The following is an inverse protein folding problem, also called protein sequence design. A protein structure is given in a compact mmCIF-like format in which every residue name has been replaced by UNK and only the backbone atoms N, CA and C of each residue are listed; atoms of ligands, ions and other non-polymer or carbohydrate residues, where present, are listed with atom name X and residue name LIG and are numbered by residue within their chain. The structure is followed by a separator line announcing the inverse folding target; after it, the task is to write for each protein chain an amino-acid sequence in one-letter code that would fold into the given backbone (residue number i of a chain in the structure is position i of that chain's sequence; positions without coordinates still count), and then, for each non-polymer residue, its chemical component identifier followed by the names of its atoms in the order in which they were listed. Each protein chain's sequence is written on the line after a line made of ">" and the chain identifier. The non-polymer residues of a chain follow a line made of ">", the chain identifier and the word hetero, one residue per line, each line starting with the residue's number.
data_IF_114352226456
#
_entry.id   IF_114352226456
#
_cell.length_a   1.000
_cell.length_b   1.000
_cell.length_c   1.000
_cell.angle_alpha   90.00
_cell.angle_beta   90.00
_cell.angle_gamma   90.00
#
_symmetry.space_group_name_H-M   'P 1'
#
loop_
_entity.id
_entity.type
_entity.pdbx_description
1 polymer ?
#
# COMPACT_ATOMS: atom_id res chain seq x y z
N UNK A 1 -14.78 -6.47 -31.64
CA UNK A 1 -16.11 -6.51 -31.22
C UNK A 1 -15.74 -7.21 -29.82
N UNK A 2 -15.04 -8.60 -29.57
CA UNK A 2 -14.60 -9.25 -28.81
C UNK A 2 -13.96 -8.20 -27.64
N UNK A 3 -13.16 -7.11 -28.00
CA UNK A 3 -12.39 -6.91 -27.02
C UNK A 3 -13.46 -5.77 -26.22
N UNK A 4 -14.39 -4.79 -26.78
CA UNK A 4 -15.52 -4.44 -26.47
C UNK A 4 -16.23 -5.27 -25.61
N UNK A 5 -16.47 -6.18 -25.63
CA UNK A 5 -17.27 -7.13 -24.78
C UNK A 5 -16.25 -7.28 -23.92
N UNK A 6 -14.59 -7.58 -23.52
CA UNK A 6 -14.09 -8.07 -22.51
C UNK A 6 -14.88 -6.83 -21.45
N UNK A 7 -14.54 -5.49 -21.73
CA UNK A 7 -14.74 -4.55 -20.82
C UNK A 7 -15.97 -5.02 -20.00
N UNK A 8 -17.25 -5.28 -20.77
CA UNK A 8 -18.29 -5.60 -20.19
C UNK A 8 -18.43 -7.06 -19.62
N UNK A 9 -17.28 -7.48 -19.67
CA UNK A 9 -16.87 -9.01 -19.35
C UNK A 9 -16.23 -9.09 -17.51
N UNK A 10 -15.62 -7.93 -17.19
CA UNK A 10 -14.47 -7.37 -16.09
C UNK A 10 -15.87 -8.09 -14.57
N UNK A 11 -17.16 -7.95 -14.94
CA UNK A 11 -17.90 -8.56 -13.20
C UNK A 11 -18.08 -9.78 -13.50
N UNK A 12 -18.14 -10.88 -14.59
CA UNK A 12 -18.05 -12.17 -14.80
C UNK A 12 -16.79 -12.88 -14.39
N UNK A 13 -15.39 -12.15 -15.53
CA UNK A 13 -14.09 -12.55 -14.75
C UNK A 13 -13.87 -12.16 -13.41
N UNK A 14 -14.57 -11.07 -12.50
CA UNK A 14 -13.89 -11.02 -11.14
C UNK A 14 -14.74 -12.33 -10.59
N UNK A 15 -15.88 -12.55 -10.68
CA UNK A 15 -16.52 -13.28 -10.35
C UNK A 15 -15.98 -14.99 -10.33
N UNK A 16 -15.72 -15.50 -11.80
CA UNK A 16 -14.70 -16.40 -11.94
C UNK A 16 -13.55 -16.41 -11.51
N UNK A 17 -12.78 -15.45 -11.22
CA UNK A 17 -11.41 -15.50 -10.55
C UNK A 17 -11.31 -15.70 -8.96
N UNK A 18 -12.38 -15.11 -8.49
CA UNK A 18 -12.85 -14.94 -6.79
C UNK A 18 -13.44 -16.45 -6.84
N UNK A 19 -13.89 -17.17 -7.33
CA UNK A 19 -14.13 -18.42 -7.30
C UNK A 19 -13.00 -19.38 -7.19
N UNK A 20 -11.87 -18.89 -7.68
CA UNK A 20 -11.03 -19.80 -7.81
C UNK A 20 -9.70 -19.45 -6.51
N UNK A 21 -10.09 -18.51 -6.09
CA UNK A 21 -9.01 -17.62 -5.12
C UNK A 21 -9.23 -18.75 -3.71
N UNK A 22 -7.91 -18.81 -2.68
CA UNK A 22 -7.80 -19.09 -1.75
C UNK A 22 -8.70 -17.68 -0.81
N UNK A 23 -9.62 -18.06 -0.10
CA UNK A 23 -10.12 -16.59 0.63
C UNK A 23 -9.92 -16.89 1.83
N UNK A 24 -9.37 -18.00 2.58
CA UNK A 24 -9.02 -18.29 4.02
C UNK A 24 -7.54 -18.60 3.96
N UNK A 25 -6.68 -17.97 5.02
CA UNK A 25 -5.15 -18.34 5.21
C UNK A 25 -5.75 -19.54 5.08
N UNK A 26 -4.22 -20.29 4.42
CA UNK A 26 -4.13 -21.83 4.40
C UNK A 26 -3.28 -22.54 5.62
N UNK A 27 -3.73 -23.40 6.23
CA UNK A 27 -3.05 -23.64 7.30
C UNK A 27 -2.06 -24.94 6.97
N UNK A 28 -2.49 -25.36 5.57
CA UNK A 28 -1.07 -25.88 4.66
C UNK A 28 -0.95 -25.37 3.86
N UNK A 29 0.33 -24.57 3.71
CA UNK A 29 0.66 -23.63 2.29
C UNK A 29 1.31 -25.04 1.29
N UNK A 30 1.44 -25.85 1.30
CA UNK A 30 2.19 -27.10 -0.03
C UNK A 30 1.39 -26.63 -1.19
N UNK A 31 -0.18 -26.89 -0.96
CA UNK A 31 -0.95 -26.53 -2.35
C UNK A 31 -1.10 -25.25 -2.70
N UNK A 32 -0.60 -24.19 -2.09
CA UNK A 32 -0.45 -22.61 -2.56
C UNK A 32 0.44 -22.31 -3.06
N UNK A 33 1.95 -22.98 -2.30
CA UNK A 33 3.17 -22.87 -3.14
C UNK A 33 3.41 -23.70 -4.37
N UNK A 34 2.71 -25.13 -4.82
CA UNK A 34 2.46 -25.96 -5.81
C UNK A 34 1.77 -24.69 -7.25
N UNK A 35 0.68 -23.75 -6.62
CA UNK A 35 0.17 -23.22 -7.32
C UNK A 35 0.58 -21.84 -7.95
N UNK A 36 1.59 -21.12 -6.72
CA UNK A 36 2.63 -20.50 -7.04
C UNK A 36 3.76 -20.78 -8.16
N UNK A 37 4.49 -21.85 -8.34
CA UNK A 37 5.34 -22.47 -8.91
C UNK A 37 4.91 -22.64 -10.44
N UNK A 38 3.73 -23.13 -10.23
CA UNK A 38 2.94 -23.76 -11.85
C UNK A 38 2.55 -22.08 -12.02
N UNK A 39 2.10 -20.85 -11.60
CA UNK A 39 2.14 -19.48 -12.09
C UNK A 39 3.38 -18.92 -12.78
N UNK A 40 4.46 -19.01 -11.58
CA UNK A 40 6.07 -18.55 -12.04
C UNK A 40 6.20 -18.70 -13.06
N UNK A 41 6.22 -20.14 -13.76
CA UNK A 41 6.86 -20.90 -14.68
C UNK A 41 6.06 -20.46 -16.03
N UNK A 42 4.96 -20.42 -15.80
CA UNK A 42 3.60 -19.55 -16.54
C UNK A 42 3.95 -18.26 -16.81
N UNK A 43 4.20 -17.80 -16.22
CA UNK A 43 4.25 -16.05 -16.15
C UNK A 43 5.83 -15.64 -17.23
N UNK A 44 6.66 -16.81 -16.74
CA UNK A 44 8.45 -16.39 -17.36
C UNK A 44 8.48 -16.94 -18.57
N UNK A 45 7.65 -17.64 -18.83
CA UNK A 45 7.53 -18.06 -20.31
C UNK A 45 6.99 -17.31 -21.34
N UNK A 46 5.62 -16.82 -20.76
CA UNK A 46 5.02 -15.52 -21.32
C UNK A 46 5.70 -14.83 -21.31
N UNK A 47 6.74 -13.50 -20.63
CA UNK A 47 7.35 -12.54 -19.84
C UNK A 47 8.39 -12.47 -21.04
N UNK A 48 9.54 -13.94 -21.61
CA UNK A 48 10.47 -13.82 -22.48
C UNK A 48 10.03 -14.06 -23.74
N UNK A 49 8.61 -14.05 -24.15
CA UNK A 49 8.35 -13.52 -25.49
C UNK A 49 7.80 -12.04 -25.91
N UNK A 50 8.22 -11.33 -24.85
CA UNK A 50 8.02 -9.66 -25.05
C UNK A 50 9.10 -9.10 -25.32
N UNK A 51 9.35 -8.55 -25.88
CA UNK A 51 10.99 -7.75 -26.52
C UNK A 51 12.23 -7.56 -25.31
N UNK A 52 11.10 -6.50 -24.41
CA UNK A 52 11.49 -5.87 -23.11
C UNK A 52 11.97 -7.09 -22.26
N UNK A 53 11.41 -8.18 -21.93
CA UNK A 53 11.84 -8.93 -21.17
C UNK A 53 13.08 -9.89 -21.78
N UNK A 54 12.96 -10.18 -22.59
CA UNK A 54 13.52 -11.19 -23.69
C UNK A 54 15.26 -10.28 -23.89
N UNK A 55 15.19 -9.34 -23.76
CA UNK A 55 16.41 -8.59 -23.45
C UNK A 55 17.42 -8.92 -22.20
N UNK A 56 16.36 -8.51 -21.26
CA UNK A 56 16.85 -8.37 -19.90
C UNK A 56 16.86 -9.85 -19.22
N UNK A 57 16.51 -10.91 -19.97
CA UNK A 57 16.57 -12.55 -19.29
C UNK A 57 18.39 -12.98 -20.82
N UNK A 58 18.11 -12.22 -21.47
CA UNK A 58 19.39 -12.65 -22.25
C UNK A 58 20.56 -12.28 -21.67
N UNK A 59 20.26 -10.75 -21.43
CA UNK A 59 21.89 -10.14 -20.69
C UNK A 59 22.21 -10.43 -19.39
N UNK A 60 20.71 -11.53 -18.53
CA UNK A 60 21.07 -12.07 -17.35
C UNK A 60 21.84 -13.40 -17.55
N UNK A 61 21.73 -14.33 -18.80
CA UNK A 61 21.77 -15.58 -19.10
C UNK A 61 20.99 -16.45 -18.53
N UNK A 62 19.69 -16.06 -18.14
CA UNK A 62 18.85 -16.87 -17.56
C UNK A 62 17.88 -17.22 -18.83
N UNK A 63 17.70 -18.36 -18.84
CA UNK A 63 16.04 -19.01 -19.41
C UNK A 63 15.14 -19.10 -19.04
N UNK A 64 13.76 -18.97 -19.69
CA UNK A 64 12.69 -19.85 -18.33
C UNK A 64 12.32 -21.03 -18.22
N UNK A 65 13.73 -21.37 -18.52
CA UNK A 65 13.53 -23.58 -17.68
C UNK A 65 14.18 -23.07 -16.50
N UNK A 66 15.07 -22.31 -16.49
CA UNK A 66 15.73 -22.15 -15.36
C UNK A 66 15.04 -21.41 -13.93
N UNK A 67 13.81 -21.16 -14.39
CA UNK A 67 13.09 -20.36 -13.04
C UNK A 67 12.26 -21.48 -13.00
N UNK A 68 12.00 -22.11 -11.64
CA UNK A 68 10.98 -23.23 -11.46
C UNK A 68 9.91 -22.87 -10.40
N UNK A 69 10.16 -21.80 -9.32
CA UNK A 69 9.59 -21.86 -8.03
C UNK A 69 9.60 -19.90 -7.84
N UNK A 70 9.32 -19.25 -6.74
CA UNK A 70 9.42 -18.01 -6.60
C UNK A 70 10.77 -17.85 -6.13
N UNK A 71 11.51 -18.21 -5.65
CA UNK A 71 13.15 -18.03 -4.94
C UNK A 71 13.54 -17.82 -6.41
N UNK A 72 13.78 -18.91 -7.54
CA UNK A 72 14.31 -18.77 -8.49
C UNK A 72 14.44 -17.29 -8.96
N UNK A 73 13.34 -16.80 -8.63
CA UNK A 73 12.86 -15.42 -9.44
C UNK A 73 14.60 -14.47 -9.29
N UNK A 74 15.06 -14.96 -8.08
CA UNK A 74 16.54 -13.61 -8.33
C UNK A 74 17.47 -13.98 -9.18
N UNK A 75 17.30 -14.78 -10.10
CA UNK A 75 18.10 -15.22 -10.80
C UNK A 75 17.95 -13.79 -11.89
N UNK A 76 16.95 -13.33 -12.00
CA UNK A 76 16.16 -12.13 -12.70
C UNK A 76 16.80 -10.74 -12.31
N UNK A 77 16.95 -9.77 -13.39
CA UNK A 77 17.17 -8.72 -12.63
C UNK A 77 15.92 -7.95 -11.72
N UNK A 78 15.67 -6.74 -11.22
CA UNK A 78 15.10 -5.90 -10.58
C UNK A 78 14.52 -5.20 -11.90
N UNK A 79 13.22 -5.04 -11.80
CA UNK A 79 12.43 -3.74 -12.07
C UNK A 79 12.31 -3.10 -11.80
N UNK A 80 12.75 -1.37 -11.62
CA UNK A 80 12.63 -0.48 -11.36
C UNK A 80 11.41 0.22 -11.31
N UNK A 81 10.91 1.39 -10.97
CA UNK A 81 9.91 2.31 -11.24
C UNK A 81 10.53 3.13 -12.41
N UNK A 82 11.39 3.25 -12.60
CA UNK A 82 11.55 4.24 -13.94
C UNK A 82 11.50 3.24 -14.94
N UNK A 83 12.46 1.98 -15.19
CA UNK A 83 11.84 1.36 -16.32
C UNK A 83 11.12 1.23 -16.60
N UNK A 84 9.98 0.99 -15.23
CA UNK A 84 8.38 0.14 -15.94
C UNK A 84 7.90 1.49 -16.57
N UNK A 85 8.01 2.74 -15.68
CA UNK A 85 7.67 4.30 -16.41
C UNK A 85 7.93 4.13 -18.00
N UNK A 86 9.05 4.15 -18.00
CA UNK A 86 9.70 4.11 -19.54
C UNK A 86 8.84 2.87 -20.73
N UNK A 87 8.84 1.81 -20.22
CA UNK A 87 8.36 1.09 -20.75
C UNK A 87 7.12 0.80 -20.88
N UNK A 88 6.07 1.51 -19.91
CA UNK A 88 4.81 2.00 -20.30
C UNK A 88 4.76 2.88 -21.16
N UNK A 89 5.17 3.92 -21.21
CA UNK A 89 5.16 4.83 -22.26
C UNK A 89 5.30 4.48 -23.17
N UNK A 90 6.45 3.64 -23.97
CA UNK A 90 6.76 2.91 -25.08
C UNK A 90 5.61 2.02 -25.35
N UNK A 91 5.17 1.18 -24.85
CA UNK A 91 3.99 0.47 -25.13
C UNK A 91 2.77 1.03 -25.11
N UNK A 92 2.54 2.16 -24.58
CA UNK A 92 1.34 2.99 -24.75
C UNK A 92 1.05 4.03 -26.06
N UNK A 93 2.66 4.18 -26.90
CA UNK A 93 2.38 4.04 -28.38
C UNK A 93 2.23 3.46 -29.08
N UNK A 94 2.18 2.26 -29.26
CA UNK A 94 1.93 0.88 -30.21
C UNK A 94 0.95 0.04 -29.53
N UNK A 95 -0.40 0.51 -28.70
CA UNK A 95 -0.98 -0.33 -27.83
C UNK A 95 -1.43 -1.95 -28.63
N UNK A 96 -1.10 -2.78 -28.19
CA UNK A 96 -1.23 -4.05 -28.63
C UNK A 96 -3.14 -4.20 -28.70
N UNK A 97 -3.43 -3.78 -27.50
CA UNK A 97 -4.97 -3.79 -27.58
C UNK A 97 -5.46 -2.46 -27.00
N UNK A 98 -6.51 -1.97 -27.77
CA UNK A 98 -7.31 -0.95 -27.47
C UNK A 98 -8.38 -0.54 -26.68
N UNK A 99 -8.27 -1.73 -25.89
CA UNK A 99 -9.11 -1.25 -25.17
C UNK A 99 -8.77 -1.08 -23.29
N UNK A 100 -7.25 -1.02 -23.48
CA UNK A 100 -7.11 -1.18 -21.82
C UNK A 100 -7.36 -0.45 -21.26
N UNK A 101 -7.25 -0.19 -19.77
CA UNK A 101 -6.85 0.88 -19.12
C UNK A 101 -5.92 1.39 -18.48
N UNK A 102 -6.14 2.80 -18.48
CA UNK A 102 -5.10 3.81 -18.08
C UNK A 102 -4.77 4.01 -16.34
N UNK A 103 -4.30 3.50 -15.74
CA UNK A 103 -4.50 3.75 -14.01
C UNK A 103 -3.27 5.03 -14.31
N UNK A 104 -3.32 5.80 -13.57
CA UNK A 104 -2.35 6.77 -13.15
C UNK A 104 -1.87 6.62 -11.99
N UNK A 105 -0.62 6.71 -11.21
CA UNK A 105 -0.18 6.58 -9.83
C UNK A 105 0.00 8.27 -9.51
N UNK A 106 -0.61 8.95 -8.47
CA UNK A 106 0.25 10.05 -7.95
C UNK A 106 1.33 10.15 -7.39
N UNK A 107 2.72 9.33 -8.11
CA UNK A 107 3.85 9.53 -8.04
C UNK A 107 4.63 10.20 -6.85
N UNK A 108 5.16 9.77 -5.59
CA UNK A 108 5.54 10.48 -4.43
C UNK A 108 6.67 10.97 -5.02
N UNK A 109 7.11 10.95 -6.53
CA UNK A 109 8.10 11.77 -7.24
C UNK A 109 7.93 12.99 -7.80
N UNK A 110 6.29 13.32 -8.15
CA UNK A 110 6.26 13.94 -8.43
C UNK A 110 5.82 13.90 -10.22
N UNK A 111 6.30 12.69 -10.83
CA UNK A 111 6.06 12.43 -12.22
C UNK A 111 4.99 11.12 -12.31
N UNK A 112 3.79 10.91 -12.73
CA UNK A 112 2.88 10.19 -12.70
C UNK A 112 3.35 8.62 -13.11
N UNK A 113 3.18 7.70 -12.63
CA UNK A 113 3.63 6.47 -13.40
C UNK A 113 2.08 5.97 -14.08
N UNK A 114 1.75 5.44 -15.62
CA UNK A 114 0.74 5.58 -15.84
C UNK A 114 1.22 3.61 -16.22
N UNK A 115 -0.20 3.02 -15.93
CA UNK A 115 -0.34 1.24 -16.02
C UNK A 115 -0.97 1.19 -17.06
N UNK A 116 -0.82 0.16 -18.34
CA UNK A 116 -1.61 -0.61 -18.65
C UNK A 116 -1.95 -1.83 -17.88
N UNK A 117 -3.42 -1.60 -18.20
CA UNK A 117 -3.92 -2.81 -17.07
C UNK A 117 -5.15 -3.43 -18.61
N UNK A 118 -4.84 -4.87 -18.60
CA UNK A 118 -6.14 -5.58 -19.43
C UNK A 118 -7.31 -5.45 -18.58
N UNK A 119 -8.32 -5.39 -19.53
CA UNK A 119 -9.96 -6.22 -18.60
C UNK A 119 -9.69 -7.15 -17.49
N UNK A 120 -8.85 -8.31 -18.16
CA UNK A 120 -9.04 -9.60 -17.01
C UNK A 120 -7.65 -9.40 -15.78
N UNK A 121 -6.66 -8.56 -16.30
CA UNK A 121 -6.19 -8.13 -14.83
C UNK A 121 -6.78 -7.04 -13.84
N UNK A 122 -7.43 -6.14 -14.56
CA UNK A 122 -8.86 -5.44 -13.71
C UNK A 122 -9.53 -6.05 -12.85
N UNK A 123 -9.72 -7.19 -13.21
CA UNK A 123 -10.90 -7.97 -12.83
C UNK A 123 -10.08 -8.91 -11.67
N UNK A 124 -8.94 -9.50 -12.06
CA UNK A 124 -8.38 -10.04 -10.93
C UNK A 124 -8.01 -9.20 -10.23
N UNK A 125 -7.75 -8.07 -10.03
CA UNK A 125 -7.00 -7.12 -8.99
C UNK A 125 -8.32 -6.70 -8.05
N UNK A 126 -9.75 -6.71 -8.68
CA UNK A 126 -10.73 -6.52 -7.67
C UNK A 126 -11.50 -7.86 -7.36
N UNK A 127 -11.22 -8.69 -8.34
CA UNK A 127 -11.53 -9.87 -7.45
C UNK A 127 -10.68 -9.96 -6.27
N UNK A 128 -9.16 -9.72 -6.07
CA UNK A 128 -8.48 -9.75 -5.09
C UNK A 128 -8.49 -8.55 -3.95
N UNK A 129 -9.29 -7.82 -3.99
CA UNK A 129 -9.71 -6.94 -3.01
C UNK A 129 -10.86 -7.74 -2.09
N UNK A 130 -11.71 -7.77 -3.34
CA UNK A 130 -12.72 -8.78 -2.24
C UNK A 130 -12.50 -9.96 -1.60
N UNK A 131 -11.16 -10.80 -2.04
CA UNK A 131 -10.34 -12.10 -1.15
C UNK A 131 -9.81 -11.20 0.09
N UNK A 132 -8.93 -9.82 -0.09
CA UNK A 132 -8.77 -9.77 1.30
C UNK A 132 -9.91 -9.26 2.45
N UNK A 133 -11.32 -8.94 1.86
CA UNK A 133 -11.99 -9.13 2.31
C UNK A 133 -13.06 -9.94 3.43
N UNK A 134 -13.03 -11.30 2.08
CA UNK A 134 -13.35 -12.49 2.65
C UNK A 134 -11.98 -13.34 3.72
N UNK A 135 -11.26 -13.48 3.45
CA UNK A 135 -9.78 -13.63 4.10
C UNK A 135 -10.19 -13.44 5.83
N UNK A 136 -11.04 -12.38 6.10
CA UNK A 136 -11.26 -11.53 7.15
C UNK A 136 -12.71 -12.52 7.33
N UNK A 137 -13.17 -12.63 7.18
CA UNK A 137 -14.50 -13.45 7.01
C UNK A 137 -15.86 -12.35 6.57
N UNK A 138 -15.35 -11.10 5.85
CA UNK A 138 -16.60 -10.35 5.63
C UNK A 138 -17.37 -11.13 4.07
N UNK A 139 -18.77 -11.16 3.99
CA UNK A 139 -19.42 -11.79 3.08
C UNK A 139 -20.05 -10.66 2.44
N UNK A 140 -19.76 -10.49 0.83
CA UNK A 140 -19.93 -9.70 -0.06
C UNK A 140 -21.98 -10.06 -0.58
N UNK A 141 -22.25 -10.93 0.14
CA UNK A 141 -23.85 -11.26 -0.22
C UNK A 141 -24.29 -10.26 0.50
N UNK A 142 -24.17 -10.14 1.97
CA UNK A 142 -24.79 -9.62 3.03
C UNK A 142 -24.33 -8.40 3.86
N UNK A 143 -22.89 -7.97 3.23
CA UNK A 143 -21.88 -7.10 4.28
C UNK A 143 -22.42 -5.99 3.42
N UNK A 144 -22.11 -4.31 4.28
CA UNK A 144 -22.27 -3.50 3.22
C UNK A 144 -20.78 -2.90 3.78
N UNK A 145 -20.00 -2.47 2.89
CA UNK A 145 -19.38 -1.57 2.43
C UNK A 145 -19.43 -0.26 2.82
N UNK A 146 -18.37 0.28 3.14
CA UNK A 146 -18.32 1.87 2.85
C UNK A 146 -16.72 1.87 2.74
N UNK A 147 -16.85 3.36 1.99
CA UNK A 147 -15.25 3.53 1.19
C UNK A 147 -15.13 5.18 1.30
N UNK A 148 -14.23 6.05 1.04
CA UNK A 148 -14.25 7.03 0.37
C UNK A 148 -14.57 6.68 -0.97
N UNK A 149 -15.08 8.24 -1.74
CA UNK A 149 -15.39 8.09 -3.47
C UNK A 149 -13.78 9.00 -3.77
N UNK A 150 -13.26 8.05 -4.70
CA UNK A 150 -12.15 8.34 -5.67
C UNK A 150 -12.35 9.81 -6.09
N UNK A 151 -11.66 10.51 -6.12
CA UNK A 151 -11.41 11.45 -6.88
C UNK A 151 -11.84 11.48 -8.24
N UNK A 152 -11.32 10.56 -8.79
CA UNK A 152 -10.91 10.05 -10.27
C UNK A 152 -12.20 8.68 -10.80
N UNK A 153 -12.97 8.49 -9.51
CA UNK A 153 -14.15 7.55 -10.00
C UNK A 153 -15.01 8.21 -10.67
N UNK A 154 -15.34 8.43 -11.87
CA UNK A 154 -16.38 8.56 -12.63
C UNK A 154 -17.28 7.23 -12.47
N UNK A 155 -17.15 6.16 -12.03
CA UNK A 155 -18.26 4.85 -11.78
C UNK A 155 -18.72 4.88 -10.06
N UNK A 156 -18.15 5.53 -9.30
CA UNK A 156 -19.02 5.51 -8.00
C UNK A 156 -20.11 6.57 -8.24
N UNK A 157 -21.46 5.52 -8.14
CA UNK A 157 -22.95 6.41 -8.44
C UNK A 157 -24.25 5.77 -8.83
N UNK A 158 -24.04 4.88 -9.56
CA UNK A 158 -25.72 3.88 -9.44
C UNK A 158 -25.72 2.45 -9.21
N UNK A 159 -26.45 2.22 -8.47
CA UNK A 159 -26.15 1.05 -7.86
C UNK A 159 -26.78 0.33 -8.88
N UNK A 160 -26.13 -1.46 -8.56
CA UNK A 160 -25.90 -2.53 -9.61
C UNK A 160 -27.54 -3.15 -9.31
N UNK A 161 -27.66 -3.79 -10.53
CA UNK A 161 -28.83 -4.90 -10.15
C UNK A 161 -28.83 -5.81 -9.10
N UNK A 162 -27.88 -6.34 -8.87
CA UNK A 162 -27.24 -6.79 -7.39
C UNK A 162 -27.58 -5.73 -6.26
N UNK A 163 -27.22 -4.92 -6.37
CA UNK A 163 -27.41 -3.60 -4.66
C UNK A 163 -28.59 -3.97 -4.37
N UNK A 164 -29.98 -4.15 -5.83
CA UNK A 164 -31.06 -3.83 -5.04
C UNK A 164 -31.88 -5.26 -4.64
N UNK A 165 -30.93 -6.40 -4.51
CA UNK A 165 -30.96 -7.63 -4.10
C UNK A 165 -30.18 -7.41 -2.92
N UNK A 166 -29.80 -6.29 -2.31
CA UNK A 166 -28.65 -6.32 -0.86
C UNK A 166 -27.50 -7.21 -1.48
N UNK A 167 -26.99 -7.74 -2.51
CA UNK A 167 -25.85 -8.15 -2.76
C UNK A 167 -24.95 -6.79 -3.63
N UNK A 168 -23.48 -7.32 -2.57
CA UNK A 168 -22.49 -6.13 -2.40
C UNK A 168 -22.82 -4.63 -2.07
N UNK A 169 -23.78 -4.15 -1.53
CA UNK A 169 -23.78 -3.12 -0.92
C UNK A 169 -22.79 -1.99 -0.71
N UNK A 170 -22.55 -1.02 -0.86
CA UNK A 170 -21.70 -0.16 -0.87
C UNK A 170 -22.31 1.53 -0.55
N UNK A 171 -21.54 2.11 0.52
CA UNK A 171 -21.62 3.32 1.12
C UNK A 171 -20.26 4.08 0.50
N UNK A 172 -20.65 5.37 0.17
CA UNK A 172 -19.48 6.19 -0.04
C UNK A 172 -19.36 7.53 1.07
N UNK A 173 -18.53 8.39 1.52
CA UNK A 173 -18.02 8.89 1.58
C UNK A 173 -17.20 9.99 1.04
N UNK A 174 -17.08 11.45 1.05
CA UNK A 174 -16.29 12.36 0.32
C UNK A 174 -15.48 12.40 1.04
N UNK A 175 -13.88 12.47 0.60
CA UNK A 175 -12.65 12.22 1.57
C UNK A 175 -12.53 13.59 2.16
N UNK A 176 -13.03 14.90 1.90
CA UNK A 176 -12.80 16.25 2.52
C UNK A 176 -13.82 16.69 3.09
N UNK A 177 -15.34 15.76 3.08
CA UNK A 177 -16.34 16.11 3.93
C UNK A 177 -15.84 16.69 5.36
N UNK A 178 -16.44 17.49 6.14
CA UNK A 178 -16.18 17.83 7.62
C UNK A 178 -16.25 16.35 8.53
N UNK A 179 -15.41 16.35 9.37
CA UNK A 179 -15.51 15.15 10.83
C UNK A 179 -16.86 14.46 10.98
N UNK A 180 -17.73 15.89 11.97
CA UNK A 180 -18.61 15.62 12.17
C UNK A 180 -20.10 14.73 11.12
N UNK A 181 -19.72 15.12 9.56
CA UNK A 181 -20.68 14.83 8.56
C UNK A 181 -20.33 13.14 8.50
N UNK A 182 -18.94 13.20 8.07
CA UNK A 182 -18.47 11.86 7.99
C UNK A 182 -18.93 10.46 8.96
N UNK A 183 -19.16 11.09 10.27
CA UNK A 183 -19.11 10.56 11.45
C UNK A 183 -20.97 10.20 11.42
N UNK A 184 -21.50 11.03 11.23
CA UNK A 184 -23.00 11.21 10.73
C UNK A 184 -23.27 10.10 9.60
N UNK A 185 -22.95 10.14 8.63
CA UNK A 185 -22.81 9.18 7.10
C UNK A 185 -22.67 7.92 8.01
N UNK A 186 -21.36 7.46 8.67
CA UNK A 186 -21.00 6.01 8.95
C UNK A 186 -21.98 5.84 10.52
N UNK A 187 -22.22 6.33 10.73
CA UNK A 187 -22.86 5.73 12.12
C UNK A 187 -24.98 5.77 11.35
N UNK A 188 -25.04 6.55 10.39
CA UNK A 188 -26.47 5.97 9.80
C UNK A 188 -26.43 4.66 8.80
N UNK A 189 -25.43 4.69 8.29
CA UNK A 189 -25.14 3.67 7.24
C UNK A 189 -24.83 2.25 7.75
N UNK A 190 -23.71 2.49 9.18
CA UNK A 190 -23.75 1.34 9.91
C UNK A 190 -22.86 0.00 9.29
N UNK A 191 -21.41 0.31 8.47
CA UNK A 191 -20.97 -0.23 7.46
C UNK A 191 -20.32 -1.84 8.30
N UNK A 192 -20.32 -2.51 7.52
CA UNK A 192 -19.51 -4.22 8.16
C UNK A 192 -18.33 -3.67 7.78
N UNK A 193 -17.66 -3.51 6.78
CA UNK A 193 -16.51 -2.97 6.06
C UNK A 193 -16.33 -1.60 5.83
N UNK A 194 -15.23 -0.87 6.88
CA UNK A 194 -14.89 0.33 6.77
C UNK A 194 -13.40 0.78 5.84
N UNK A 195 -13.38 1.58 5.10
CA UNK A 195 -11.84 1.63 4.01
C UNK A 195 -11.79 2.72 3.34
N UNK A 196 -10.64 3.38 3.89
CA UNK A 196 -10.44 4.59 3.13
C UNK A 196 -9.01 4.97 3.40
N UNK A 197 -8.22 5.74 3.28
CA UNK A 197 -6.52 6.50 3.81
C UNK A 197 -6.69 6.31 5.41
N UNK A 198 -5.25 5.78 5.65
CA UNK A 198 -4.95 6.34 6.74
C UNK A 198 -4.97 7.37 7.55
N UNK A 199 -4.84 8.35 7.12
CA UNK A 199 -4.77 9.70 7.44
C UNK A 199 -6.09 10.13 7.65
N UNK A 200 -7.41 9.45 7.10
CA UNK A 200 -8.69 9.67 6.99
C UNK A 200 -9.25 8.77 8.50
N UNK A 201 -9.24 7.72 8.67
CA UNK A 201 -8.92 7.05 9.91
C UNK A 201 -8.63 7.88 11.13
N UNK A 202 -7.31 8.37 10.81
CA UNK A 202 -6.68 9.34 11.96
C UNK A 202 -7.72 10.46 12.47
N UNK A 203 -7.88 11.69 11.02
CA UNK A 203 -8.97 12.48 11.44
C UNK A 203 -10.38 12.11 12.23
N UNK A 204 -10.71 11.15 11.78
CA UNK A 204 -12.36 10.86 12.30
C UNK A 204 -11.99 10.13 14.07
N UNK A 205 -10.59 9.38 13.80
CA UNK A 205 -10.89 8.73 15.38
C UNK A 205 -10.06 9.66 16.14
N UNK A 206 -9.36 10.71 15.52
CA UNK A 206 -9.16 11.86 16.46
C UNK A 206 -10.22 13.02 17.47
N UNK A 207 -10.88 13.17 15.99
CA UNK A 207 -12.65 14.09 15.87
C UNK A 207 -13.37 13.21 17.19
N UNK A 208 -13.40 12.10 17.36
CA UNK A 208 -14.53 10.94 17.81
C UNK A 208 -14.08 10.62 18.97
N UNK A 209 -12.83 10.92 19.14
CA UNK A 209 -12.22 11.26 20.68
C UNK A 209 -11.97 12.63 21.84
N UNK A 210 -11.65 13.36 20.75
CA UNK A 210 -11.33 14.91 21.10
C UNK A 210 -13.15 15.04 22.01
N UNK A 211 -14.03 14.73 20.81
CA UNK A 211 -15.30 15.08 20.98
C UNK A 211 -16.37 14.26 21.71
N UNK A 212 -15.49 13.41 21.82
CA UNK A 212 -16.65 12.05 22.78
C UNK A 212 -17.71 11.89 22.27
N UNK A 213 -17.39 11.54 20.89
CA UNK A 213 -18.88 11.41 19.81
C UNK A 213 -18.50 9.60 19.84
N UNK A 214 -19.47 8.91 19.72
CA UNK A 214 -19.12 7.72 19.07
C UNK A 214 -19.41 7.42 17.51
N UNK A 215 -18.93 6.79 17.25
CA UNK A 215 -18.62 5.98 15.69
C UNK A 215 -18.82 4.83 16.09
N UNK A 216 -20.05 4.19 14.81
CA UNK A 216 -20.57 3.27 14.53
C UNK A 216 -19.19 2.12 14.52
N UNK A 217 -19.06 0.71 15.79
CA UNK A 217 -18.20 0.44 15.07
C UNK A 217 -18.21 -0.70 13.70
N UNK A 218 -17.73 -0.94 12.90
CA UNK A 218 -17.96 -1.67 12.04
C UNK A 218 -16.68 -3.32 12.01
N UNK A 219 -17.12 -4.40 11.92
CA UNK A 219 -16.94 -5.60 12.11
C UNK A 219 -15.34 -5.01 11.46
N UNK A 220 -14.90 -5.09 10.60
CA UNK A 220 -13.75 -5.14 9.72
C UNK A 220 -13.42 -3.25 9.23
N UNK A 221 -12.04 -2.73 9.26
CA UNK A 221 -11.64 -1.63 8.71
C UNK A 221 -10.34 -1.86 8.19
N UNK A 222 -10.28 -1.12 7.31
CA UNK A 222 -8.96 -1.52 6.37
C UNK A 222 -8.32 0.23 6.23
N UNK A 223 -7.84 0.36 6.90
CA UNK A 223 -6.58 1.59 6.57
C UNK A 223 -5.86 1.13 5.62
N UNK A 224 -5.30 1.89 4.40
CA UNK A 224 -4.54 2.09 3.11
C UNK A 224 -3.66 2.97 2.97
N UNK A 225 -3.03 2.66 1.83
CA UNK A 225 -2.50 3.37 1.38
C UNK A 225 -0.99 4.11 1.94
N UNK A 226 -1.12 3.98 3.67
CA UNK A 226 -0.14 4.63 4.54
C UNK A 226 0.54 2.87 5.07
N UNK A 227 1.89 3.46 5.80
CA UNK A 227 2.39 2.85 6.96
C UNK A 227 1.32 2.66 8.31
N UNK A 228 0.72 1.77 8.69
CA UNK A 228 -0.18 1.82 10.23
C UNK A 228 1.26 1.57 11.05
N UNK A 229 1.47 2.77 11.98
CA UNK A 229 1.90 2.84 12.93
C UNK A 229 1.79 1.89 14.51
N UNK A 230 2.18 1.72 15.71
CA UNK A 230 1.37 1.35 16.43
C UNK A 230 0.12 2.50 17.20
N UNK A 231 0.96 3.78 17.39
CA UNK A 231 0.14 4.85 18.42
C UNK A 231 -1.31 4.41 16.95
N UNK A 232 -1.21 4.61 15.98
CA UNK A 232 -2.28 4.76 14.92
C UNK A 232 -3.23 3.41 15.06
N UNK A 233 -2.29 2.22 14.99
CA UNK A 233 -3.25 0.86 15.52
C UNK A 233 -4.33 0.91 17.00
N UNK A 234 -3.82 1.61 18.37
CA UNK A 234 -4.07 1.78 19.48
C UNK A 234 -5.08 2.78 19.17
N UNK A 235 -5.03 3.74 19.03
CA UNK A 235 -5.92 4.62 18.39
C UNK A 235 -7.67 3.60 17.68
N UNK A 236 -7.12 3.18 16.47
CA UNK A 236 -8.44 2.18 15.62
C UNK A 236 -9.01 1.48 17.07
N UNK A 237 -8.16 1.35 17.19
CA UNK A 237 -8.80 -0.43 17.96
C UNK A 237 -9.62 0.23 19.41
N UNK A 238 -9.02 1.10 19.97
CA UNK A 238 -10.34 1.89 21.09
C UNK A 238 -11.83 2.47 20.27
N UNK A 239 -11.53 3.63 19.12
CA UNK A 239 -12.12 3.70 18.72
C UNK A 239 -13.51 2.97 17.62
N UNK A 240 -13.03 2.09 17.12
CA UNK A 240 -13.46 0.66 15.78
C UNK A 240 -13.20 0.10 16.14
N UNK A 241 -12.81 -0.85 17.21
CA UNK A 241 -13.17 -2.26 17.69
C UNK A 241 -11.77 -3.19 17.24
N UNK A 242 -11.69 -4.25 17.42
CA UNK A 242 -10.61 -5.40 17.19
C UNK A 242 -10.40 -5.43 15.58
N UNK A 243 -11.24 -4.93 14.49
CA UNK A 243 -11.65 -5.62 13.55
C UNK A 243 -10.70 -5.26 12.26
N UNK A 244 -9.43 -4.41 12.55
CA UNK A 244 -8.70 -4.09 11.88
C UNK A 244 -7.63 -5.11 10.66
N UNK A 245 -8.18 -4.66 9.53
CA UNK A 245 -7.32 -5.65 8.25
C UNK A 245 -6.32 -4.90 7.46
N UNK A 246 -4.96 -5.08 7.62
CA UNK A 246 -3.51 -4.49 7.07
C UNK A 246 -3.09 -5.52 6.00
N UNK A 247 -3.75 -4.13 4.42
CA UNK A 247 -3.49 -4.96 3.35
C UNK A 247 -2.38 -4.32 2.67
N UNK A 248 -1.22 -5.00 2.52
CA UNK A 248 -0.29 -3.81 1.65
C UNK A 248 -0.12 -4.23 0.69
N UNK A 249 0.13 -3.26 -0.49
CA UNK A 249 0.40 -3.62 -2.30
C UNK A 249 0.20 -2.00 -2.10
N UNK A 250 0.25 -1.93 -4.02
CA UNK A 250 0.64 -0.74 -4.87
C UNK A 250 -0.21 -0.84 -5.79
N UNK A 251 -0.46 0.11 -6.51
CA UNK A 251 -1.15 0.28 -7.62
C UNK A 251 -0.66 -0.44 -8.69
N UNK A 252 0.65 -0.81 -8.55
CA UNK A 252 1.25 -1.32 -9.85
C UNK A 252 0.85 -2.60 -9.44
N UNK A 253 1.00 -3.19 -8.18
CA UNK A 253 0.76 -4.57 -7.90
C UNK A 253 -0.66 -4.71 -7.17
N UNK A 254 -1.17 -4.35 -6.97
CA UNK A 254 -2.20 -4.87 -6.21
C UNK A 254 -1.89 -5.27 -4.98
N UNK A 255 -3.32 -5.84 -3.89
CA UNK A 255 -2.70 -6.28 -2.66
C UNK A 255 -2.19 -7.60 -2.49
N UNK A 256 -1.06 -7.75 -1.95
CA UNK A 256 -0.28 -8.97 -1.98
C UNK A 256 -0.26 -9.90 -0.58
N UNK A 257 -0.38 -8.99 0.29
CA UNK A 257 -0.17 -9.12 1.68
C UNK A 257 -1.03 -8.86 2.74
N UNK A 258 -1.60 -9.41 3.40
CA UNK A 258 -2.59 -9.55 4.57
C UNK A 258 -1.98 -9.98 5.66
N UNK A 259 -2.50 -8.78 6.92
CA UNK A 259 -2.29 -8.71 8.31
C UNK A 259 -3.55 -8.78 8.73
N UNK A 260 -4.05 -9.91 9.57
CA UNK A 260 -5.70 -9.54 9.98
C UNK A 260 -5.29 -9.31 11.63
N UNK A 261 -6.22 -8.48 12.40
CA UNK A 261 -6.21 -8.52 13.51
C UNK A 261 -4.79 -7.83 14.15
N UNK A 262 -4.48 -8.52 15.44
CA UNK A 262 -3.52 -8.59 15.88
C UNK A 262 -2.86 -9.95 15.55
N UNK A 263 -2.45 -10.03 14.28
CA UNK A 263 -1.59 -10.84 13.72
C UNK A 263 -0.19 -10.41 13.28
N UNK A 264 1.09 -10.95 14.12
CA UNK A 264 2.25 -10.36 14.08
C UNK A 264 3.00 -10.02 12.83
N UNK A 265 2.26 -10.94 11.55
CA UNK A 265 3.01 -10.66 10.22
C UNK A 265 2.24 -11.05 9.62
N UNK A 266 2.48 -10.08 8.35
CA UNK A 266 1.88 -10.56 7.15
C UNK A 266 2.16 -11.63 6.01
N UNK A 267 0.79 -12.45 6.09
CA UNK A 267 0.30 -13.67 4.76
C UNK A 267 0.62 -13.15 3.66
N UNK A 268 1.04 -13.68 2.49
CA UNK A 268 1.55 -13.39 1.40
C UNK A 268 0.35 -14.25 0.95
N UNK A 269 -0.52 -13.60 -0.32
CA UNK A 269 -1.32 -14.37 -1.40
C UNK A 269 -0.49 -15.54 -2.37
N UNK A 270 0.69 -15.95 -1.70
CA UNK A 270 0.84 -17.35 -2.60
C UNK A 270 1.06 -17.82 -3.85
N UNK A 271 -0.81 -17.83 -4.07
CA UNK A 271 -1.30 -18.13 -5.73
C UNK A 271 -1.04 -17.28 -6.04
N UNK A 272 -1.01 -15.48 -5.80
CA UNK A 272 -1.49 -14.89 -6.79
C UNK A 272 0.07 -14.11 -7.02
N UNK A 273 1.04 -14.37 -5.96
CA UNK A 273 1.98 -13.15 -6.03
C UNK A 273 3.36 -13.77 -5.17
N UNK A 274 4.35 -13.41 -5.65
CA UNK A 274 5.55 -13.98 -5.12
C UNK A 274 6.24 -12.63 -4.34
N UNK A 275 6.64 -12.81 -2.98
CA UNK A 275 7.14 -11.28 -2.56
C UNK A 275 8.27 -11.92 -1.96
N UNK A 276 9.78 -11.07 -2.62
CA UNK A 276 10.50 -11.57 -1.86
C UNK A 276 11.56 -9.99 -1.03
N UNK A 277 12.66 -10.30 -0.04
CA UNK A 277 13.53 -9.21 0.45
C UNK A 277 14.89 -9.69 0.08
N UNK A 278 14.83 -8.64 -0.56
CA UNK A 278 16.39 -8.60 -1.16
C UNK A 278 17.38 -7.38 -0.53
N UNK A 279 18.71 -7.46 -0.53
CA UNK A 279 19.55 -6.91 0.10
C UNK A 279 20.17 -5.42 -0.81
N UNK A 280 20.92 -4.98 -0.10
CA UNK A 280 21.94 -3.89 -1.26
C UNK A 280 22.06 -4.50 -2.31
N UNK A 281 22.83 -5.33 -2.37
CA UNK A 281 23.32 -5.91 -3.24
C UNK A 281 22.04 -6.73 -4.51
N UNK A 282 21.09 -6.69 -4.19
CA UNK A 282 20.00 -7.29 -5.35
C UNK A 282 19.97 -8.70 -4.46
N UNK A 283 20.59 -9.51 -3.91
CA UNK A 283 20.68 -10.87 -2.98
C UNK A 283 19.27 -11.05 -2.31
N UNK A 284 18.56 -12.35 -2.07
CA UNK A 284 17.72 -12.96 -1.10
C UNK A 284 18.37 -12.69 -0.13
N UNK A 285 17.56 -11.77 1.19
CA UNK A 285 17.88 -11.38 2.44
C UNK A 285 16.51 -11.43 3.52
N UNK A 286 17.23 -11.32 4.94
CA UNK A 286 16.16 -11.53 5.77
C UNK A 286 15.67 -10.13 6.06
N UNK A 287 16.20 -9.06 5.66
CA UNK A 287 16.22 -7.31 5.54
C UNK A 287 16.58 -6.79 4.65
N UNK A 288 15.81 -5.82 3.96
CA UNK A 288 16.23 -5.16 2.48
C UNK A 288 14.71 -4.78 1.78
N UNK A 289 14.96 -4.74 0.85
CA UNK A 289 13.95 -4.18 -0.64
C UNK A 289 12.99 -5.19 -0.63
N UNK A 290 11.41 -4.83 -0.25
CA UNK A 290 10.69 -5.63 -0.68
C UNK A 290 10.00 -5.47 -2.58
N UNK A 291 10.56 -7.06 -3.03
CA UNK A 291 10.40 -6.94 -4.43
C UNK A 291 9.31 -7.30 -4.36
N UNK A 292 8.19 -7.42 -5.74
CA UNK A 292 7.12 -8.30 -5.88
C UNK A 292 7.16 -8.52 -7.27
N UNK A 293 5.95 -9.75 -7.57
CA UNK A 293 5.88 -10.38 -8.69
C UNK A 293 4.50 -10.52 -8.52
N UNK A 294 3.65 -9.65 -9.05
CA UNK A 294 1.80 -10.41 -9.66
C UNK A 294 2.27 -11.34 -10.82
N UNK A 295 1.70 -12.65 -10.35
CA UNK A 295 1.97 -13.58 -10.70
C UNK A 295 0.27 -13.93 -12.01
N UNK A 296 -0.32 -12.63 -11.88
CA UNK A 296 -1.73 -12.45 -12.70
C UNK A 296 -1.31 -11.61 -13.96
N UNK A 297 -0.77 -10.46 -13.29
CA UNK A 297 -0.46 -9.65 -14.53
C UNK A 297 0.79 -10.87 -15.87
N UNK A 298 0.16 -10.67 -16.62
CA UNK A 298 0.02 -11.60 -18.28
C UNK A 298 0.67 -11.13 -19.53
N UNK A 299 -0.16 -9.69 -19.07
CA UNK A 299 -0.05 -9.05 -20.57
C UNK A 299 1.08 -8.06 -20.75
N UNK A 300 1.09 -7.18 -19.71
CA UNK A 300 2.34 -6.52 -19.37
C UNK A 300 2.59 -7.14 -17.60
N UNK A 301 3.51 -8.32 -17.58
CA UNK A 301 4.09 -8.51 -16.53
C UNK A 301 5.17 -7.78 -15.84
N UNK A 302 5.16 -7.71 -13.90
CA UNK A 302 5.97 -6.89 -13.74
C UNK A 302 6.49 -8.09 -12.75
N UNK A 303 7.92 -8.51 -13.10
CA UNK A 303 8.87 -9.48 -12.13
C UNK A 303 9.64 -8.53 -11.60
N UNK A 304 9.93 -9.07 -10.40
CA UNK A 304 10.81 -8.20 -9.82
C UNK A 304 10.41 -7.13 -9.26
N UNK A 305 9.41 -6.24 -9.52
CA UNK A 305 9.50 -5.13 -9.18
C UNK A 305 10.09 -4.41 -7.91
N UNK A 306 10.91 -4.15 -7.95
CA UNK A 306 11.51 -3.23 -6.41
C UNK A 306 10.32 -1.78 -6.13
N UNK A 307 9.46 -2.53 -5.08
CA UNK A 307 8.57 -1.29 -4.85
C UNK A 307 9.09 0.12 -4.13
N UNK A 308 9.96 0.16 -3.58
CA UNK A 308 10.84 1.45 -3.14
C UNK A 308 10.60 1.54 -1.32
N UNK A 309 9.90 0.43 -0.98
CA UNK A 309 9.93 0.08 0.57
C UNK A 309 10.67 -0.99 0.91
N UNK A 310 10.62 -0.67 2.33
CA UNK A 310 11.82 -1.85 3.29
C UNK A 310 10.98 -2.81 4.08
N UNK A 311 11.44 -4.05 4.46
CA UNK A 311 10.74 -4.75 5.18
C UNK A 311 11.55 -5.88 5.81
N UNK A 312 10.82 -6.74 6.40
CA UNK A 312 11.50 -8.18 7.17
C UNK A 312 11.20 -9.16 7.01
N UNK A 313 11.49 -10.28 6.82
CA UNK A 313 10.93 -11.75 6.26
C UNK A 313 11.31 -12.98 7.50
N UNK A 314 10.08 -13.67 7.91
CA UNK A 314 10.85 -14.92 8.21
C UNK A 314 10.07 -16.10 6.72
N UNK A 315 11.29 -16.97 6.69
CA UNK A 315 11.07 -18.37 5.98
C UNK A 315 10.51 -19.83 6.94
N UNK A 316 8.79 -20.39 6.72
CA UNK A 316 9.27 -21.68 7.82
C UNK A 316 8.82 -22.25 6.71
N UNK A 317 9.25 -23.43 6.86
CA UNK A 317 8.76 -24.62 5.82
C UNK A 317 8.73 -24.12 4.76
N UNK A 318 9.67 -23.44 4.16
CA UNK A 318 9.80 -23.17 2.76
C UNK A 318 8.69 -21.92 2.39
N UNK A 319 8.03 -21.32 2.68
CA UNK A 319 6.80 -20.21 3.12
C UNK A 319 7.76 -19.02 3.61
N UNK A 320 7.35 -17.93 2.89
CA UNK A 320 7.86 -16.57 3.22
C UNK A 320 6.86 -16.04 4.01
N UNK A 321 6.93 -15.32 4.96
CA UNK A 321 6.65 -14.27 6.35
C UNK A 321 6.93 -13.23 6.36
N UNK A 322 6.40 -12.12 5.86
CA UNK A 322 6.42 -10.59 5.94
C UNK A 322 6.40 -10.40 7.46
N UNK A 323 6.76 -10.22 8.30
CA UNK A 323 7.20 -9.69 9.55
C UNK A 323 7.14 -8.05 9.98
N UNK A 324 7.55 -7.31 9.17
CA UNK A 324 7.19 -5.64 9.25
C UNK A 324 7.50 -5.55 7.55
N UNK A 325 6.93 -3.74 7.72
CA UNK A 325 7.13 -3.27 6.56
C UNK A 325 7.35 -1.99 6.94
N UNK A 326 8.49 -1.34 6.60
CA UNK A 326 9.64 -0.25 7.55
C UNK A 326 8.89 1.15 6.99
N UNK A 327 8.98 1.19 5.59
CA UNK A 327 8.64 2.81 4.86
C UNK A 327 9.36 2.56 3.96
N UNK A 328 9.15 3.80 2.90
CA UNK A 328 9.62 4.29 2.01
C UNK A 328 11.16 4.47 2.00
N UNK A 329 11.82 4.13 0.75
CA UNK A 329 13.31 4.78 0.44
C UNK A 329 13.52 5.94 -0.04
N UNK A 330 12.64 6.83 -0.20
CA UNK A 330 13.26 7.84 -0.91
C UNK A 330 12.48 8.84 -0.19
N UNK A 331 12.09 8.76 1.19
CA UNK A 331 11.69 9.98 2.46
C UNK A 331 13.06 10.15 3.01
N UNK A 332 13.89 11.52 2.37
CA UNK A 332 15.06 11.41 3.16
C UNK A 332 15.04 13.25 3.34
N UNK A 333 15.86 13.71 3.78
CA UNK A 333 16.56 14.91 4.09
C UNK A 333 17.96 14.76 3.40
N UNK A 334 17.96 16.36 2.36
CA UNK A 334 19.05 16.46 1.64
C UNK A 334 20.05 17.50 2.57
N UNK A 335 21.45 17.49 2.15
CA UNK A 335 22.11 18.42 2.29
C UNK A 335 22.93 19.26 1.49
N UNK A 336 23.70 20.01 1.51
CA UNK A 336 24.07 20.77 0.53
C UNK A 336 25.37 20.18 -0.25
N UNK A 337 26.01 19.44 0.86
CA UNK A 337 27.01 18.55 0.47
C UNK A 337 27.08 17.30 -0.57
N UNK A 338 25.40 16.96 -1.14
CA UNK A 338 24.52 16.09 -1.68
C UNK A 338 24.53 15.19 -0.72
N UNK A 339 25.04 14.34 -0.12
CA UNK A 339 24.80 13.39 1.45
C UNK A 339 22.95 13.93 0.97
N UNK A 340 22.65 12.60 2.11
CA UNK A 340 21.13 12.67 2.20
C UNK A 340 21.33 11.41 3.65
N UNK A 341 20.22 12.20 4.55
CA UNK A 341 19.95 11.17 5.84
C UNK A 341 18.55 10.82 5.68
N UNK A 342 18.33 9.06 5.32
CA UNK A 342 17.05 8.72 5.47
C UNK A 342 16.25 8.74 5.83
N UNK A 343 14.82 8.32 6.11
CA UNK A 343 14.46 7.79 7.19
C UNK A 343 14.43 7.02 8.43
N UNK A 344 15.08 5.73 7.63
CA UNK A 344 15.27 4.69 8.18
C UNK A 344 16.27 5.25 9.26
N UNK A 345 16.96 6.31 9.45
CA UNK A 345 17.99 6.88 10.43
C UNK A 345 17.10 7.43 11.38
N UNK A 346 16.48 7.54 11.34
CA UNK A 346 15.46 8.44 12.48
C UNK A 346 13.88 8.12 13.02
N UNK A 347 13.85 6.99 11.72
CA UNK A 347 12.88 6.05 12.55
C UNK A 347 12.52 5.37 13.70
N UNK A 348 13.57 5.01 14.75
CA UNK A 348 13.61 4.59 15.83
C UNK A 348 13.20 5.97 16.82
N UNK A 349 13.75 6.98 16.45
CA UNK A 349 13.10 8.04 17.32
C UNK A 349 11.87 8.55 16.97
N UNK A 350 10.96 8.31 16.32
CA UNK A 350 9.64 8.34 15.78
C UNK A 350 8.71 7.44 16.10
N UNK A 351 9.49 6.21 16.65
CA UNK A 351 8.83 5.23 16.94
C UNK A 351 8.68 4.67 18.27
N UNK A 352 9.04 5.51 18.93
CA UNK A 352 9.21 5.51 20.48
C UNK A 352 8.87 6.98 20.88
N UNK A 353 8.40 7.83 20.78
CA UNK A 353 7.79 8.50 20.97
C UNK A 353 6.54 8.32 21.11
N UNK A 354 6.25 8.79 22.26
CA UNK A 354 4.31 8.52 22.56
C UNK A 354 3.98 9.42 22.45
N UNK A 355 4.63 11.26 22.65
CA UNK A 355 3.87 11.90 22.94
C UNK A 355 3.62 12.57 21.88
N UNK A 356 3.65 12.05 20.54
CA UNK A 356 3.26 12.68 19.64
C UNK A 356 2.19 11.70 18.56
N UNK A 357 1.00 11.92 18.49
CA UNK A 357 0.12 11.24 17.25
C UNK A 357 0.08 11.34 16.17
N UNK A 358 0.87 12.30 15.50
CA UNK A 358 0.67 12.80 14.17
C UNK A 358 2.00 13.64 14.04
N UNK A 359 2.80 13.54 12.89
CA UNK A 359 4.01 14.16 12.56
C UNK A 359 4.17 14.60 11.01
N UNK A 360 4.37 15.29 10.42
CA UNK A 360 5.17 15.46 9.52
C UNK A 360 6.37 16.55 9.16
N UNK A 361 7.18 16.19 8.89
CA UNK A 361 8.41 17.06 8.16
C UNK A 361 8.78 17.83 7.17
N UNK A 362 8.87 19.11 6.73
CA UNK A 362 9.17 19.47 5.91
C UNK A 362 10.39 20.18 5.58
N UNK A 363 11.45 19.61 4.88
CA UNK A 363 12.32 20.61 4.53
C UNK A 363 12.62 21.75 3.89
N UNK A 364 12.71 23.03 4.47
CA UNK A 364 12.55 23.99 3.71
C UNK A 364 13.79 24.44 2.83
N UNK A 365 14.85 24.30 3.40
CA UNK A 365 16.44 24.21 2.80
C UNK A 365 17.42 23.29 3.39
N UNK A 366 18.38 23.43 3.05
CA UNK A 366 19.67 22.66 3.13
C UNK A 366 19.93 22.68 4.91
N UNK A 367 19.41 24.06 5.60
CA UNK A 367 19.84 23.66 7.00
C UNK A 367 18.51 24.09 7.49
N UNK A 368 17.17 24.20 7.41
CA UNK A 368 15.95 24.35 7.68
C UNK A 368 14.98 23.25 7.63
N UNK A 369 14.14 23.00 8.96
CA UNK A 369 13.49 21.35 9.30
C UNK A 369 12.39 22.12 9.96
N UNK A 370 10.94 22.28 8.82
CA UNK A 370 9.83 22.83 9.69
C UNK A 370 9.00 21.29 10.21
N UNK A 371 8.57 21.04 11.16
CA UNK A 371 7.83 19.89 12.23
C UNK A 371 6.86 20.14 12.18
N UNK A 372 5.64 19.80 11.27
CA UNK A 372 3.85 19.73 12.06
C UNK A 372 3.60 18.71 13.12
N UNK A 373 2.99 19.16 14.39
CA UNK A 373 3.01 18.07 15.38
C UNK A 373 1.51 17.87 15.60
N UNK A 374 1.05 16.90 16.34
CA UNK A 374 -0.46 16.55 17.18
C UNK A 374 0.13 16.17 18.41
N UNK A 375 -0.05 16.65 19.57
CA UNK A 375 0.26 16.20 20.88
C UNK A 375 -0.66 15.01 21.39
N UNK A 376 -0.06 14.00 21.60
CA UNK A 376 -0.62 12.27 22.50
C UNK A 376 -0.72 13.01 23.82
N UNK A 377 -1.89 13.73 24.12
CA UNK A 377 -1.92 14.22 25.92
C UNK A 377 -2.15 13.33 26.87
N UNK A 378 -2.79 12.53 26.02
CA UNK A 378 -3.30 11.18 27.27
C UNK A 378 -1.90 10.74 27.83
N UNK A 379 -0.33 10.17 26.79
CA UNK A 379 0.39 9.43 27.53
C UNK A 379 1.55 10.80 27.66
N UNK A 380 1.65 11.88 26.61
CA UNK A 380 2.45 12.94 27.06
C UNK A 380 2.42 13.44 28.94
N UNK A 381 3.35 13.36 29.81
CA UNK A 381 3.41 14.45 30.77
C UNK A 381 4.41 15.88 30.66
N UNK A 382 4.52 15.75 28.89
CA UNK A 382 5.70 17.00 28.88
C UNK A 382 4.89 17.67 28.04
N UNK A 383 5.20 19.13 28.48
CA UNK A 383 5.07 20.13 26.87
C UNK A 383 5.25 20.73 26.33
N UNK A 384 4.73 21.01 25.46
CA UNK A 384 4.74 21.12 24.05
C UNK A 384 6.58 21.37 24.17
N UNK A 385 6.91 22.49 24.67
CA UNK A 385 8.33 22.87 24.56
C UNK A 385 9.44 22.01 24.99
N UNK A 386 8.88 21.24 26.31
CA UNK A 386 9.23 19.86 26.51
C UNK A 386 10.04 18.72 25.29
N UNK A 387 8.84 18.57 24.54
CA UNK A 387 8.83 17.36 23.42
C UNK A 387 9.73 18.19 22.14
N UNK A 388 9.27 19.37 21.58
CA UNK A 388 10.34 20.01 21.24
C UNK A 388 11.73 20.07 21.29
N UNK A 389 12.05 20.27 22.66
CA UNK A 389 13.75 20.22 23.09
C UNK A 389 14.12 18.89 22.89
N UNK A 390 13.67 17.59 23.48
CA UNK A 390 13.82 16.15 23.41
C UNK A 390 13.88 15.69 21.92
N UNK A 391 13.21 16.25 20.79
CA UNK A 391 12.94 15.51 19.76
C UNK A 391 14.26 16.55 19.05
N UNK A 392 14.11 17.36 19.29
CA UNK A 392 15.29 18.61 18.35
C UNK A 392 16.37 17.66 18.85
N UNK A 393 16.98 17.39 19.89
CA UNK A 393 18.28 16.96 20.46
C UNK A 393 18.48 15.57 19.69
N UNK A 394 17.59 15.09 19.73
CA UNK A 394 17.65 13.30 19.52
C UNK A 394 18.04 13.54 17.97
N UNK A 395 16.45 13.91 16.88
CA UNK A 395 16.87 14.39 15.57
C UNK A 395 18.14 14.46 15.18
N UNK A 396 19.17 15.78 15.92
CA UNK A 396 19.92 16.40 15.59
C UNK A 396 21.31 15.52 15.78
N UNK A 397 20.87 14.65 16.56
CA UNK A 397 22.08 13.50 16.95
C UNK A 397 22.10 12.44 16.00
N UNK A 398 21.58 11.85 15.04
CA UNK A 398 21.17 11.27 14.36
C UNK A 398 21.15 11.92 12.87
N UNK A 399 20.73 12.96 12.27
CA UNK A 399 21.27 13.79 10.99
C UNK A 399 22.76 13.90 10.83
N UNK A 400 22.97 13.60 9.81
CA UNK A 400 24.37 13.70 9.22
C UNK A 400 25.41 15.50 9.46
N UNK A 401 24.34 16.48 9.33
CA UNK A 401 24.57 18.02 9.80
C UNK A 401 22.97 18.42 10.51
N UNK A 402 23.30 18.85 11.32
CA UNK A 402 22.07 19.45 12.01
C UNK A 402 21.48 20.62 11.45
N UNK A 403 19.90 20.47 11.84
CA UNK A 403 19.06 21.67 11.05
C UNK A 403 18.61 22.11 12.50
N UNK A 404 18.27 23.48 11.77
CA UNK A 404 17.46 24.60 12.35
C UNK A 404 16.23 24.12 12.28
N UNK A 405 14.81 23.47 13.55
CA UNK A 405 14.09 22.88 13.61
C UNK A 405 12.77 24.14 14.37
N UNK A 406 11.86 24.06 13.53
CA UNK A 406 10.86 24.91 14.02
C UNK A 406 9.31 24.15 14.09
N UNK A 407 8.82 23.97 14.90
CA UNK A 407 7.40 23.57 15.22
C UNK A 407 5.92 24.00 15.48
N UNK A 408 5.39 23.39 14.39
CA UNK A 408 3.95 23.87 14.80
C UNK A 408 3.00 23.30 15.04
N UNK A 409 2.39 22.90 16.19
CA UNK A 409 1.05 22.33 16.73
C UNK A 409 0.16 22.07 16.49
N UNK A 410 -0.70 21.17 15.95
CA UNK A 410 -1.92 21.55 15.52
C UNK A 410 -3.09 20.41 16.28
N UNK A 411 -4.33 20.83 15.78
CA UNK A 411 -5.30 19.57 16.34
C UNK A 411 -4.93 18.28 15.31
N UNK A 412 -5.44 18.51 14.24
CA UNK A 412 -4.57 17.55 13.05
C UNK A 412 -3.92 17.80 11.88
N UNK A 413 -3.02 17.27 11.53
CA UNK A 413 -2.25 17.21 10.62
C UNK A 413 -3.10 17.26 8.85
N UNK A 414 -3.71 18.06 8.41
CA UNK A 414 -3.98 18.07 6.83
C UNK A 414 -3.27 16.99 5.82
N UNK A 415 -3.64 16.12 5.27
CA UNK A 415 -3.35 15.15 3.95
C UNK A 415 -3.21 15.90 2.76
N UNK A 416 -1.94 15.74 2.08
CA UNK A 416 -1.62 15.96 0.92
C UNK A 416 -2.81 16.35 0.04
N UNK A 417 -3.04 16.70 -1.34
CA UNK A 417 -3.68 17.01 -2.29
C UNK A 417 -4.60 15.13 -2.95
N UNK A 418 -3.47 14.49 -2.59
CA UNK A 418 -4.05 13.40 -3.09
C UNK A 418 -4.32 12.51 -1.82
N UNK A 419 -4.76 12.90 -0.93
CA UNK A 419 -5.60 12.43 0.11
C UNK A 419 -4.65 11.68 1.03
N UNK A 420 -3.12 11.55 1.42
CA UNK A 420 -2.48 11.18 2.10
C UNK A 420 -1.63 12.02 3.19
N UNK A 421 -1.13 11.11 4.15
CA UNK A 421 -0.27 11.94 4.74
C UNK A 421 1.50 11.90 4.50
N UNK A 422 1.91 12.24 3.90
CA UNK A 422 3.48 12.21 3.38
C UNK A 422 4.29 12.74 4.81
N UNK A 423 4.70 11.72 5.07
CA UNK A 423 5.51 12.64 6.93
C UNK A 423 7.05 13.14 6.44
N UNK A 424 7.56 12.68 5.08
CA UNK A 424 8.81 13.82 5.34
C UNK A 424 8.65 14.34 3.85
N UNK A 425 8.52 15.87 3.71
CA UNK A 425 8.39 16.39 2.10
C UNK A 425 9.81 17.47 2.05
N UNK A 426 10.27 16.84 1.01
CA UNK A 426 11.71 18.10 0.89
C UNK A 426 11.69 18.94 -0.57
N UNK A 427 11.17 20.10 -0.05
CA UNK A 427 11.08 21.09 -0.64
C UNK A 427 12.57 21.38 -1.74
N UNK A 428 13.62 21.05 -0.94
CA UNK A 428 15.00 21.38 -1.98
C UNK A 428 14.88 20.44 -3.10
N UNK A 429 15.81 20.87 -3.89
CA UNK A 429 15.80 20.39 -5.02
C UNK A 429 17.26 19.85 -5.32
N UNK A 430 17.14 18.77 -6.41
CA UNK A 430 19.03 18.59 -6.88
C UNK A 430 19.71 19.72 -7.16
N UNK A 431 21.03 19.71 -6.53
CA UNK A 431 21.96 20.50 -6.62
C UNK A 431 22.30 20.54 -8.29
#
# INVERSE_FOLDING_TARGET
>A
MFEKMERKLVNVLLFFDLFKMKTKIPKDFTGVMKTQDRRVRKLVRKAYKIPFYKERFDKAGVKPEDIRTGDDLSKLPLLTKDELRAWMNEEAKNPKYADWFHDTTSGSSGVPLMLLVSPKEKAYNMANWFRVMMTAGYNPFFGKTMSRKSAHSVTGGSDTFLQHFGILRRGFVAQYDPEPEIVKQINAYRPDFLYMNKSEFMRICLYCKKNHVELAKPKFYCPTGEKIDDTARKLFAEILGPGIIDSYGTAETGAAMVRLFDSKEYVVHNDSFVVNIYDEKNRPAKEGNIVVTPLYKTDLPLINYAIGDRGTCEVRDGVRFITSVQGRMNDFFRYETGEVTTFFEIAPIIAHCEDIFQIRFIQESYSKIHIQCVQNKEVSSLSEKEVEKQLTEQLNARFKHPFEIEYEWMDSIPPDENGKLRMIVCKVKDA
#
